data_IF_467268535886
#
_entry.id   IF_467268535886
#
_cell.length_a   1.000
_cell.length_b   1.000
_cell.length_c   1.000
_cell.angle_alpha   90.00
_cell.angle_beta   90.00
_cell.angle_gamma   90.00
#
_symmetry.space_group_name_H-M   'P 1'
#
loop_
_entity.id
_entity.type
_entity.pdbx_description
1 polymer ?
#
# COMPACT_ATOMS: atom_id res chain seq x y z
N UNK A 1 23.22 25.25 32.91
CA UNK A 1 24.19 24.98 32.06
C UNK A 1 23.84 23.25 31.46
N UNK A 2 23.38 23.09 30.80
CA UNK A 2 23.86 22.38 29.40
C UNK A 2 24.52 21.13 29.52
N UNK A 3 23.49 20.15 28.20
CA UNK A 3 23.53 20.27 26.84
C UNK A 3 22.81 19.59 26.45
N UNK A 4 21.71 19.63 25.71
CA UNK A 4 21.04 18.81 24.08
C UNK A 4 22.02 18.10 23.54
N UNK A 5 21.76 16.45 23.82
CA UNK A 5 22.41 15.52 23.07
C UNK A 5 20.95 14.64 22.94
N UNK A 6 20.68 14.32 21.96
CA UNK A 6 20.85 14.46 19.95
C UNK A 6 19.58 14.34 19.90
N UNK A 7 19.06 15.14 19.28
CA UNK A 7 18.36 15.49 18.03
C UNK A 7 18.48 15.45 16.87
N UNK A 8 20.15 14.55 16.76
CA UNK A 8 20.45 14.76 15.54
C UNK A 8 21.31 13.65 14.59
N UNK A 9 20.06 12.69 14.80
CA UNK A 9 20.29 11.02 14.06
C UNK A 9 19.36 11.24 12.52
N UNK A 10 18.71 12.51 12.50
CA UNK A 10 18.05 12.56 11.16
C UNK A 10 18.62 13.00 10.13
N UNK A 11 19.61 13.41 10.30
CA UNK A 11 20.72 14.49 9.14
C UNK A 11 22.02 13.77 8.69
N UNK A 12 21.82 12.02 8.89
CA UNK A 12 22.49 11.69 8.44
C UNK A 12 22.37 10.59 7.24
N UNK A 13 20.54 10.43 6.33
CA UNK A 13 20.49 9.49 5.82
C UNK A 13 20.52 10.20 4.04
N UNK A 14 21.62 9.41 3.26
CA UNK A 14 22.07 9.83 2.16
C UNK A 14 20.51 9.79 1.20
N UNK A 15 20.78 10.62 0.17
CA UNK A 15 19.10 10.78 -0.78
C UNK A 15 18.68 9.80 -0.82
N UNK A 16 17.02 9.80 -0.66
CA UNK A 16 16.25 9.00 -0.55
C UNK A 16 16.47 7.49 -0.10
N UNK A 17 16.30 7.42 1.13
CA UNK A 17 16.43 5.55 1.00
C UNK A 17 14.95 5.35 1.52
N UNK A 18 14.05 6.39 1.82
CA UNK A 18 12.81 6.50 2.44
C UNK A 18 11.50 6.50 1.07
N UNK A 19 12.41 6.53 -0.29
CA UNK A 19 11.11 7.02 -1.54
C UNK A 19 11.86 5.95 -2.73
N UNK A 20 10.86 6.01 -3.46
CA UNK A 20 11.07 5.66 -4.68
C UNK A 20 11.31 7.07 -5.47
N UNK A 21 12.58 6.07 -6.69
CA UNK A 21 13.01 6.96 -7.16
C UNK A 21 12.18 6.85 -8.48
N UNK A 22 11.84 8.16 -9.67
CA UNK A 22 11.25 8.46 -10.58
C UNK A 22 11.29 6.70 -11.23
N UNK A 23 12.33 5.85 -11.72
CA UNK A 23 12.55 5.06 -12.63
C UNK A 23 11.30 3.82 -11.42
N UNK A 24 12.10 4.25 -10.11
CA UNK A 24 11.25 3.19 -9.42
C UNK A 24 9.91 2.96 -9.49
N UNK A 25 9.23 4.86 -9.19
CA UNK A 25 7.74 4.55 -9.55
C UNK A 25 7.23 4.04 -11.07
N UNK A 26 7.97 4.49 -12.04
CA UNK A 26 7.57 3.63 -13.04
C UNK A 26 7.68 2.00 -13.37
N UNK A 27 8.38 1.48 -12.41
CA UNK A 27 8.64 0.26 -12.61
C UNK A 27 6.96 -0.27 -11.70
N UNK A 28 7.07 0.13 -10.48
CA UNK A 28 5.38 -0.11 -9.75
C UNK A 28 4.14 0.89 -10.58
N UNK A 29 4.40 1.20 -11.22
CA UNK A 29 2.91 1.69 -12.28
C UNK A 29 3.21 0.45 -13.15
N UNK A 30 4.02 0.06 -13.74
CA UNK A 30 4.01 -1.28 -14.75
C UNK A 30 3.83 -2.53 -14.42
N UNK A 31 4.09 -3.02 -13.07
CA UNK A 31 3.83 -4.13 -11.97
C UNK A 31 2.04 -3.88 -11.91
N UNK A 32 1.73 -2.49 -11.26
CA UNK A 32 0.13 -2.46 -11.11
C UNK A 32 -0.71 -2.17 -12.30
N UNK A 33 -0.14 -2.00 -13.24
CA UNK A 33 -1.13 -1.92 -14.41
C UNK A 33 -1.21 -3.62 -14.80
N UNK A 34 -0.48 -4.46 -14.81
CA UNK A 34 -0.35 -5.54 -14.86
C UNK A 34 -1.74 -6.26 -14.01
N UNK A 35 -1.53 -5.68 -12.69
CA UNK A 35 -2.42 -6.38 -11.66
C UNK A 35 -3.54 -5.87 -11.74
N UNK A 36 -3.80 -4.61 -12.05
CA UNK A 36 -4.94 -3.64 -11.95
C UNK A 36 -5.08 -3.16 -13.42
N UNK A 37 -5.40 -3.44 -14.71
CA UNK A 37 -5.46 -3.01 -15.37
C UNK A 37 -6.56 -1.91 -16.11
N UNK A 38 -7.43 -1.44 -15.07
CA UNK A 38 -8.60 -0.79 -15.27
C UNK A 38 -9.65 -1.59 -16.47
N UNK A 39 -10.50 -0.82 -16.60
CA UNK A 39 -11.61 -1.67 -17.25
C UNK A 39 -12.98 -0.97 -16.57
N UNK A 40 -14.50 -1.11 -16.78
CA UNK A 40 -15.72 -1.44 -16.59
C UNK A 40 -15.46 0.26 -16.07
N UNK A 41 -15.23 1.53 -16.48
CA UNK A 41 -15.28 2.50 -15.36
C UNK A 41 -14.39 3.07 -14.51
N UNK A 42 -13.54 2.39 -13.94
CA UNK A 42 -12.37 1.88 -13.06
C UNK A 42 -11.00 2.57 -14.02
N UNK A 43 -10.03 3.91 -13.16
CA UNK A 43 -8.50 3.70 -13.92
C UNK A 43 -7.55 2.35 -13.74
N UNK A 44 -6.78 1.87 -14.62
CA UNK A 44 -5.59 1.16 -14.00
C UNK A 44 -4.88 2.02 -13.28
N UNK A 45 -3.62 1.22 -12.20
CA UNK A 45 -2.83 1.39 -11.30
C UNK A 45 -2.33 2.58 -11.46
N UNK A 46 -1.43 2.86 -13.04
CA UNK A 46 -1.17 4.59 -13.25
C UNK A 46 -1.69 5.54 -13.33
N UNK A 47 -2.73 5.50 -13.62
CA UNK A 47 -3.77 6.39 -13.84
C UNK A 47 -4.49 7.15 -12.88
N UNK A 48 -4.71 5.79 -11.86
CA UNK A 48 -5.20 6.23 -10.29
C UNK A 48 -4.13 7.22 -9.60
N UNK A 49 -3.00 6.95 -10.09
CA UNK A 49 -2.12 7.60 -9.03
C UNK A 49 -1.66 7.04 -7.80
N UNK A 50 -1.87 5.80 -7.44
CA UNK A 50 -1.24 5.30 -6.09
C UNK A 50 0.16 4.81 -5.87
N UNK A 51 0.92 5.21 -6.88
CA UNK A 51 2.14 4.99 -6.97
C UNK A 51 2.66 5.79 -5.58
N UNK A 52 2.07 7.18 -5.91
CA UNK A 52 2.55 8.46 -4.62
C UNK A 52 2.38 7.81 -3.26
N UNK A 53 1.32 7.11 -2.80
CA UNK A 53 1.14 6.60 -1.63
C UNK A 53 2.61 5.36 -0.95
N UNK A 54 3.26 4.83 -2.40
CA UNK A 54 4.37 4.06 -1.68
C UNK A 54 5.52 5.13 -0.77
N UNK A 55 5.86 5.95 -1.04
CA UNK A 55 6.93 6.70 0.00
C UNK A 55 6.15 7.11 1.33
N UNK A 56 4.62 6.72 1.75
CA UNK A 56 4.58 6.73 2.87
C UNK A 56 4.80 4.94 3.52
N UNK A 57 4.72 4.32 2.72
CA UNK A 57 4.75 2.98 3.41
C UNK A 57 5.97 2.46 3.48
N UNK A 58 7.21 2.42 2.39
CA UNK A 58 8.48 2.48 2.94
C UNK A 58 8.92 3.32 4.15
N UNK A 59 9.05 4.22 4.71
CA UNK A 59 9.47 4.47 6.30
C UNK A 59 9.03 2.85 6.83
N UNK A 60 7.93 2.90 6.79
CA UNK A 60 7.47 1.43 7.91
C UNK A 60 7.72 -0.32 7.89
N UNK A 61 8.52 -0.28 6.24
CA UNK A 61 9.25 -1.64 5.95
C UNK A 61 10.44 -1.52 6.59
N UNK A 62 11.01 -3.21 6.91
CA UNK A 62 12.05 -3.46 7.32
C UNK A 62 13.06 -3.27 5.99
N UNK A 63 14.48 -2.91 6.30
CA UNK A 63 15.18 -3.18 4.61
C UNK A 63 15.60 -4.33 4.09
N UNK A 64 14.51 -5.35 4.85
CA UNK A 64 14.85 -6.95 4.43
C UNK A 64 14.17 -6.94 3.03
N UNK A 65 12.94 -5.93 3.08
CA UNK A 65 12.07 -6.52 2.16
C UNK A 65 11.71 -4.68 1.68
N UNK A 66 12.26 -3.45 1.83
CA UNK A 66 12.33 -2.75 1.18
C UNK A 66 13.54 -2.60 -0.17
N UNK A 67 14.12 -3.07 0.34
CA UNK A 67 15.83 -3.09 -0.98
C UNK A 67 15.29 -4.06 -2.05
N UNK A 68 15.00 -5.25 -1.33
CA UNK A 68 14.62 -6.05 -3.01
C UNK A 68 12.96 -5.42 -3.35
N UNK A 69 11.83 -4.97 -2.31
CA UNK A 69 11.28 -4.17 -3.35
C UNK A 69 11.68 -3.00 -3.99
N UNK A 70 13.07 -2.18 -3.94
CA UNK A 70 12.87 -0.96 -4.98
C UNK A 70 13.98 -1.54 -5.68
N UNK A 71 14.76 -2.52 -5.86
CA UNK A 71 15.29 -3.39 -6.20
C UNK A 71 14.00 -4.27 -7.54
N UNK A 72 13.25 -5.24 -7.10
CA UNK A 72 12.08 -5.29 -8.07
C UNK A 72 11.08 -4.05 -8.77
N UNK A 73 11.01 -2.95 -8.55
CA UNK A 73 10.45 -1.97 -8.96
C UNK A 73 11.41 -1.40 -10.08
N UNK A 74 13.08 -1.28 -9.88
CA UNK A 74 13.88 -1.24 -10.93
C UNK A 74 14.06 -1.92 -12.10
N UNK A 75 13.91 -3.26 -11.62
CA UNK A 75 14.10 -4.05 -12.81
C UNK A 75 12.20 -4.05 -13.87
N UNK A 76 11.27 -4.10 -12.87
CA UNK A 76 10.12 -3.67 -13.68
C UNK A 76 9.77 -2.63 -14.45
N UNK A 77 11.01 -1.38 -14.28
CA UNK A 77 11.12 -0.12 -14.62
C UNK A 77 11.58 -0.36 -16.52
N UNK A 78 12.48 -1.34 -16.35
CA UNK A 78 13.05 -2.00 -17.65
C UNK A 78 12.32 -3.01 -18.47
N UNK A 79 11.62 -3.74 -18.16
CA UNK A 79 10.86 -4.81 -18.81
C UNK A 79 10.19 -4.70 -19.90
N UNK A 80 9.47 -5.04 -20.50
CA UNK A 80 8.51 -5.07 -21.66
C UNK A 80 7.38 -5.79 -20.63
N UNK A 81 5.82 -5.06 -21.08
CA UNK A 81 4.71 -5.80 -20.25
C UNK A 81 4.86 -7.09 -20.39
N UNK A 82 4.57 -7.84 -21.11
CA UNK A 82 4.55 -9.21 -21.65
C UNK A 82 5.54 -9.80 -20.50
N UNK A 83 6.82 -9.45 -20.25
CA UNK A 83 7.63 -10.08 -19.21
C UNK A 83 7.37 -10.25 -17.90
N UNK A 84 6.61 -8.84 -17.70
CA UNK A 84 6.00 -8.14 -15.98
C UNK A 84 5.17 -9.39 -15.84
N UNK A 85 4.08 -9.17 -16.84
CA UNK A 85 3.12 -10.03 -16.93
C UNK A 85 3.07 -11.42 -16.77
N UNK A 86 4.01 -12.01 -17.62
CA UNK A 86 4.99 -13.57 -17.48
C UNK A 86 5.35 -13.88 -16.44
N UNK A 87 6.37 -12.53 -15.35
CA UNK A 87 6.65 -12.83 -13.95
C UNK A 87 5.61 -12.94 -13.68
N UNK A 88 4.69 -12.10 -13.12
CA UNK A 88 3.36 -12.17 -12.38
C UNK A 88 2.58 -13.57 -12.58
N UNK A 89 2.62 -13.70 -13.57
CA UNK A 89 1.46 -15.25 -14.07
C UNK A 89 2.46 -16.30 -13.62
N UNK A 90 3.53 -16.65 -13.53
CA UNK A 90 4.61 -17.61 -12.62
C UNK A 90 4.77 -17.44 -11.36
N UNK A 91 4.70 -16.45 -10.56
CA UNK A 91 5.02 -16.32 -8.89
C UNK A 91 3.04 -16.39 -8.99
N UNK A 92 2.25 -16.45 -9.47
CA UNK A 92 0.81 -16.26 -9.29
C UNK A 92 0.68 -18.38 -9.44
N UNK A 93 1.35 -18.93 -10.09
CA UNK A 93 1.00 -20.01 -10.37
C UNK A 93 1.98 -21.10 -9.54
N UNK A 94 2.26 -20.57 -7.90
CA UNK A 94 2.78 -21.14 -7.21
C UNK A 94 1.83 -22.54 -6.83
N UNK A 95 1.16 -22.52 -6.88
CA UNK A 95 0.49 -24.27 -6.79
C UNK A 95 1.17 -25.48 -7.32
N UNK A 96 1.77 -24.81 -8.93
CA UNK A 96 2.22 -25.87 -9.42
C UNK A 96 2.99 -26.27 -9.37
N UNK A 97 4.02 -25.60 -8.55
CA UNK A 97 5.43 -25.69 -8.79
C UNK A 97 5.67 -26.33 -7.16
N UNK A 98 7.50 -27.25 -7.17
CA UNK A 98 7.35 -28.03 -5.89
C UNK A 98 7.98 -27.22 -4.77
N UNK A 99 7.89 -28.02 -3.59
CA UNK A 99 8.15 -26.84 -2.64
C UNK A 99 10.03 -27.16 -2.61
N UNK A 100 11.40 -26.68 -2.06
CA UNK A 100 10.45 -25.20 -1.30
C UNK A 100 9.85 -23.79 -2.28
N UNK A 101 10.05 -23.73 -3.94
CA UNK A 101 10.12 -22.54 -4.49
C UNK A 101 8.76 -22.20 -4.09
N UNK A 102 7.63 -23.18 -4.24
CA UNK A 102 6.45 -22.98 -3.84
C UNK A 102 6.26 -21.53 -2.81
N UNK A 103 6.77 -22.10 -1.38
CA UNK A 103 6.91 -21.12 -0.45
C UNK A 103 7.55 -19.57 -1.07
N UNK A 104 8.65 -19.96 -1.67
CA UNK A 104 8.90 -18.30 -2.09
C UNK A 104 8.26 -17.94 -3.12
N UNK A 105 7.33 -17.86 -3.89
CA UNK A 105 6.51 -17.69 -4.86
C UNK A 105 5.21 -17.16 -4.70
N UNK A 106 4.81 -17.81 -3.10
CA UNK A 106 3.80 -17.91 -2.57
C UNK A 106 4.03 -16.42 -1.83
N UNK A 107 5.03 -15.94 -1.35
CA UNK A 107 5.55 -15.11 -0.34
C UNK A 107 6.18 -13.93 -1.62
N UNK A 108 6.28 -13.97 -2.62
CA UNK A 108 6.62 -12.98 -3.68
C UNK A 108 5.00 -12.56 -3.96
N UNK A 109 4.03 -13.34 -4.61
CA UNK A 109 2.51 -13.15 -4.41
C UNK A 109 2.13 -12.39 -3.64
N UNK A 110 2.03 -13.03 -2.43
CA UNK A 110 1.41 -12.00 -1.23
C UNK A 110 1.78 -10.77 -1.08
N UNK A 111 3.42 -10.36 -1.38
CA UNK A 111 4.01 -9.22 -1.32
C UNK A 111 3.63 -8.24 -2.61
N UNK A 112 3.27 -8.69 -3.50
CA UNK A 112 3.39 -7.97 -4.92
C UNK A 112 1.94 -7.31 -5.09
N UNK A 113 0.75 -8.27 -4.59
CA UNK A 113 -0.78 -7.97 -4.28
C UNK A 113 -0.79 -7.20 -3.00
N UNK A 114 0.17 -7.39 -1.88
CA UNK A 114 -0.06 -6.32 -0.48
C UNK A 114 -0.32 -5.07 -1.38
N UNK A 115 0.99 -4.70 -1.49
CA UNK A 115 1.54 -3.45 -1.84
C UNK A 115 0.71 -2.81 -3.12
N UNK A 116 0.55 -3.67 -4.10
CA UNK A 116 -0.32 -2.77 -5.37
C UNK A 116 -1.75 -2.91 -4.84
N UNK A 117 -2.44 -3.60 -4.20
CA UNK A 117 -3.98 -3.26 -3.44
C UNK A 117 -3.91 -2.31 -2.55
N UNK A 118 -3.12 -2.69 -1.57
CA UNK A 118 -2.98 -1.59 -0.60
C UNK A 118 -3.41 -0.01 -0.90
N UNK A 119 -1.95 0.17 -1.95
CA UNK A 119 -2.08 1.19 -2.69
C UNK A 119 -3.36 1.99 -3.30
N UNK A 120 -3.60 0.50 -4.37
CA UNK A 120 -5.23 1.18 -5.32
C UNK A 120 -6.17 1.38 -4.47
N UNK A 121 -6.37 0.72 -3.28
CA UNK A 121 -7.67 1.09 -2.93
C UNK A 121 -7.12 2.08 -1.68
N UNK A 122 -6.26 2.34 -0.85
CA UNK A 122 -5.96 3.28 -0.25
C UNK A 122 -6.40 4.76 0.01
N UNK A 123 -6.92 5.13 -1.29
CA UNK A 123 -7.34 6.80 -1.60
C UNK A 123 -6.13 8.11 -0.53
N UNK A 124 -5.20 7.56 -0.61
CA UNK A 124 -4.18 8.29 0.34
C UNK A 124 -3.34 9.53 -1.04
N UNK A 125 -3.22 9.65 -2.44
CA UNK A 125 -3.88 10.45 -2.96
C UNK A 125 -3.66 10.55 -4.51
N UNK A 126 -5.03 10.19 -4.97
CA UNK A 126 -5.70 10.29 -5.85
C UNK A 126 -6.36 11.48 -6.57
N UNK A 127 -5.38 12.28 -7.22
CA UNK A 127 -5.51 13.62 -7.72
C UNK A 127 -6.32 13.73 -8.57
N UNK A 128 -6.97 12.29 -9.38
CA UNK A 128 -7.62 12.41 -10.89
C UNK A 128 -9.17 11.22 -10.37
N UNK A 129 -9.68 11.27 -9.45
CA UNK A 129 -11.31 10.88 -9.29
C UNK A 129 -10.75 9.77 -8.93
N UNK A 130 -10.72 9.92 -7.41
CA UNK A 130 -10.92 8.63 -7.05
C UNK A 130 -11.70 7.11 -6.64
N UNK A 131 -11.18 6.10 -6.71
CA UNK A 131 -11.23 4.46 -6.89
C UNK A 131 -12.87 4.48 -5.92
N UNK A 132 -12.39 5.03 -4.50
CA UNK A 132 -14.10 4.85 -3.55
C UNK A 132 -14.80 5.38 -4.38
N UNK A 133 -15.08 6.89 -4.69
CA UNK A 133 -16.15 7.56 -5.32
C UNK A 133 -16.51 6.63 -6.40
N UNK A 134 -15.95 5.79 -7.15
CA UNK A 134 -16.53 4.55 -8.38
C UNK A 134 -16.68 3.31 -8.11
N UNK A 135 -16.51 3.17 -6.69
CA UNK A 135 -16.73 2.05 -5.83
C UNK A 135 -18.13 2.26 -5.06
N UNK A 136 -18.70 4.10 -4.95
CA UNK A 136 -19.69 4.20 -4.29
C UNK A 136 -19.46 4.21 -3.04
N UNK A 137 -17.92 4.21 -2.65
CA UNK A 137 -17.67 3.94 -1.26
C UNK A 137 -17.92 5.21 -0.18
N UNK A 138 -19.05 5.03 0.67
CA UNK A 138 -19.36 6.50 1.23
C UNK A 138 -19.55 5.83 2.29
N UNK A 139 -18.52 5.76 3.45
CA UNK A 139 -18.40 5.20 4.68
C UNK A 139 -18.94 6.49 5.71
N UNK A 140 -20.09 5.94 6.07
CA UNK A 140 -20.43 7.08 7.43
C UNK A 140 -20.70 6.12 8.89
N UNK A 141 -20.85 6.78 9.77
CA UNK A 141 -20.61 6.30 11.04
C UNK A 141 -22.45 7.08 11.36
N UNK A 142 -23.06 6.32 12.00
CA UNK A 142 -24.46 6.11 12.54
C UNK A 142 -24.72 6.63 13.77
N UNK A 143 -23.98 7.94 14.33
CA UNK A 143 -23.68 8.31 15.60
C UNK A 143 -25.34 8.02 16.18
N UNK A 144 -26.08 8.17 15.71
CA UNK A 144 -27.67 7.84 16.62
C UNK A 144 -27.58 6.17 16.81
N UNK A 145 -26.99 4.71 16.34
CA UNK A 145 -26.97 4.05 16.73
C UNK A 145 -25.82 3.68 17.78
N UNK A 146 -24.78 4.65 17.19
CA UNK A 146 -23.50 4.46 18.17
C UNK A 146 -23.72 4.68 19.72
N UNK A 147 -24.56 6.04 20.07
CA UNK A 147 -24.82 6.69 21.15
C UNK A 147 -25.97 5.77 21.98
N UNK A 148 -26.93 5.17 20.97
CA UNK A 148 -27.79 4.21 21.71
C UNK A 148 -27.10 3.06 22.14
N UNK A 149 -25.98 2.30 21.62
CA UNK A 149 -25.43 1.18 21.91
C UNK A 149 -24.91 1.75 23.39
N UNK A 150 -23.83 2.67 23.38
CA UNK A 150 -23.31 3.24 24.39
C UNK A 150 -24.27 3.15 25.65
N UNK A 151 -25.28 3.95 25.28
CA UNK A 151 -26.74 4.34 26.73
C UNK A 151 -26.87 3.02 27.34
N UNK A 152 -27.64 2.01 26.18
CA UNK A 152 -27.43 0.87 26.51
C UNK A 152 -26.25 -0.10 27.43
N UNK A 153 -24.96 0.31 27.09
CA UNK A 153 -23.82 -0.49 27.76
C UNK A 153 -23.36 0.23 29.36
N UNK A 154 -23.59 1.58 29.05
CA UNK A 154 -23.67 2.05 30.00
C UNK A 154 -24.48 2.55 31.34
N UNK A 155 -25.81 2.15 30.61
CA UNK A 155 -27.01 1.97 31.50
C UNK A 155 -26.45 0.19 32.58
N UNK A 156 -26.14 -0.29 32.27
CA UNK A 156 -25.37 -1.54 32.54
C UNK A 156 -24.18 -1.37 33.27
N UNK A 157 -23.58 -0.26 33.27
CA UNK A 157 -22.42 -0.27 33.90
C UNK A 157 -22.52 1.49 34.05
N UNK A 158 -22.89 1.74 35.11
CA UNK A 158 -23.57 3.41 35.59
C UNK A 158 -22.14 4.32 35.77
N UNK A 159 -21.99 4.72 34.71
CA UNK A 159 -20.69 5.98 34.45
C UNK A 159 -21.31 6.69 33.98
N UNK A 160 -21.64 8.10 34.85
CA UNK A 160 -21.94 9.23 34.31
C UNK A 160 -21.10 9.59 33.09
N UNK A 161 -21.61 10.20 31.62
CA UNK A 161 -20.72 11.00 30.57
C UNK A 161 -21.29 12.34 30.98
N UNK A 162 -20.17 13.12 31.91
CA UNK A 162 -20.39 14.09 31.70
C UNK A 162 -19.80 15.34 30.22
N UNK A 163 -20.87 15.52 29.69
CA UNK A 163 -20.83 16.71 28.80
C UNK A 163 -20.39 17.98 29.20
N UNK A 164 -20.05 18.66 28.25
CA UNK A 164 -18.77 19.25 28.14
C UNK A 164 -18.44 20.58 29.13
#
# INVERSE_FOLDING_TARGET
MSNAKNHNNAAAIGPNKFSLSAQQIKGLNRLGDVMIPGGDGFPNFSESGAAKGADRMLPYMYSADRDPFKMLMTVCSYLPKPAITGFVALVSAHKKVPEPLAGVFRLANLGIKGVVHSLYYSDLDTSRGDVHQRMGYNPSIDTESYESYLATQLGERGVEVKNP
#
